data_IF_921233610447
#
_entry.id   IF_921233610447
#
_cell.length_a   1.000
_cell.length_b   1.000
_cell.length_c   1.000
_cell.angle_alpha   90.00
_cell.angle_beta   90.00
_cell.angle_gamma   90.00
#
_symmetry.space_group_name_H-M   'P 1'
#
loop_
_entity.id
_entity.type
_entity.pdbx_description
1 polymer ?
#
# COMPACT_ATOMS: atom_id res chain seq x y z
N UNK A 1 8.25 30.21 15.05
CA UNK A 1 6.58 30.62 14.37
C UNK A 1 5.93 28.80 14.34
N UNK A 2 4.78 28.34 14.85
CA UNK A 2 3.68 27.20 14.51
C UNK A 2 3.95 27.45 12.93
N UNK A 3 3.85 26.36 12.14
CA UNK A 3 3.88 26.47 11.13
C UNK A 3 2.34 25.32 10.88
N UNK A 4 1.54 25.77 9.90
CA UNK A 4 0.17 25.00 9.80
C UNK A 4 0.15 23.87 8.69
N UNK A 5 -0.43 22.97 8.81
CA UNK A 5 -0.15 21.40 8.30
C UNK A 5 -1.40 21.70 7.12
N UNK A 6 -0.37 20.86 6.06
CA UNK A 6 -0.83 21.52 4.74
C UNK A 6 -0.94 19.90 3.79
N UNK A 7 -0.60 18.67 4.82
CA UNK A 7 -0.82 17.89 3.81
C UNK A 7 -1.33 16.38 4.96
N UNK A 8 -2.09 15.50 4.89
CA UNK A 8 -2.62 14.33 5.34
C UNK A 8 -2.08 13.06 4.36
N UNK A 9 -1.71 12.58 5.15
CA UNK A 9 -1.71 10.93 4.63
C UNK A 9 -2.48 10.04 5.67
N UNK A 10 -3.45 9.36 4.63
CA UNK A 10 -4.37 8.59 5.58
C UNK A 10 -3.89 6.85 4.57
N UNK A 11 -3.86 6.37 5.75
CA UNK A 11 -4.05 4.90 5.74
C UNK A 11 -5.54 4.28 4.79
N UNK A 12 -6.03 3.24 3.97
CA UNK A 12 -7.17 3.11 3.96
C UNK A 12 -8.07 2.22 4.44
N UNK A 13 -7.05 0.71 4.34
CA UNK A 13 -8.07 -0.26 4.92
C UNK A 13 -8.02 -0.66 6.67
N UNK A 14 -8.81 -0.31 6.56
CA UNK A 14 -9.65 -0.24 8.33
C UNK A 14 -9.16 1.42 9.03
N UNK A 15 -8.83 1.87 8.06
CA UNK A 15 -8.79 3.42 8.58
C UNK A 15 -9.56 4.66 7.76
N UNK A 16 -9.10 4.82 6.49
CA UNK A 16 -10.69 5.45 5.84
C UNK A 16 -11.39 4.75 5.04
N UNK A 17 -11.27 3.46 4.82
CA UNK A 17 -12.13 2.25 4.29
C UNK A 17 -12.75 1.62 5.62
N UNK A 18 -13.88 1.10 5.42
CA UNK A 18 -14.84 -0.15 6.46
C UNK A 18 -15.40 -0.84 5.79
N UNK A 19 -15.29 -2.11 6.70
CA UNK A 19 -16.17 -3.21 6.14
C UNK A 19 -14.96 -4.31 5.53
N UNK A 20 -13.80 -4.12 5.51
CA UNK A 20 -13.29 -5.40 5.04
C UNK A 20 -13.01 -4.90 3.53
N UNK A 21 -11.75 -5.27 3.16
CA UNK A 21 -10.75 -5.08 1.48
C UNK A 21 -12.37 -5.39 0.56
N UNK A 22 -13.46 -5.83 0.96
CA UNK A 22 -14.30 -6.47 -0.72
C UNK A 22 -15.34 -5.33 -0.65
N UNK A 23 -15.72 -4.40 0.41
CA UNK A 23 -16.57 -3.56 0.47
C UNK A 23 -15.82 -2.14 0.27
N UNK A 24 -14.76 -1.81 0.27
CA UNK A 24 -14.27 -0.08 -0.12
C UNK A 24 -15.65 1.38 0.07
N UNK A 25 -15.67 0.86 1.59
CA UNK A 25 -16.79 1.62 1.92
C UNK A 25 -16.42 2.64 2.76
N UNK A 26 -16.76 3.95 2.59
CA UNK A 26 -15.91 5.16 3.01
C UNK A 26 -17.33 6.10 4.06
N UNK A 27 -17.75 6.36 4.89
CA UNK A 27 -18.43 7.08 5.27
C UNK A 27 -18.71 8.55 4.85
N UNK A 28 -20.01 9.29 4.80
CA UNK A 28 -19.95 10.24 4.27
C UNK A 28 -19.38 11.66 5.06
N UNK A 29 -19.27 11.25 6.42
CA UNK A 29 -18.42 12.41 7.28
C UNK A 29 -17.01 12.47 6.61
N UNK A 30 -16.30 11.03 6.36
CA UNK A 30 -15.08 11.46 6.23
C UNK A 30 -14.98 11.71 4.17
N UNK A 31 -15.67 11.55 3.16
CA UNK A 31 -15.99 12.16 1.68
C UNK A 31 -15.86 13.71 2.41
N UNK A 32 -17.18 14.10 2.93
CA UNK A 32 -17.78 15.76 3.27
C UNK A 32 -15.95 16.48 4.08
N UNK A 33 -14.89 15.97 4.81
CA UNK A 33 -14.44 16.37 5.27
C UNK A 33 -12.99 16.56 4.40
N UNK A 34 -12.57 15.15 3.47
CA UNK A 34 -11.30 15.26 2.68
C UNK A 34 -11.56 16.85 1.79
N UNK A 35 -13.62 16.56 1.64
CA UNK A 35 -13.76 17.75 0.61
C UNK A 35 -13.32 19.20 1.09
N UNK A 36 -13.64 19.23 2.35
CA UNK A 36 -13.37 20.73 3.20
C UNK A 36 -11.72 21.04 2.86
N UNK A 37 -10.88 19.70 3.27
CA UNK A 37 -9.56 19.65 3.59
C UNK A 37 -9.09 20.36 1.96
N UNK A 38 -9.29 19.97 1.10
CA UNK A 38 -8.99 19.87 -0.49
C UNK A 38 -9.01 21.42 -0.79
N UNK A 39 -10.28 21.91 -0.69
CA UNK A 39 -11.06 22.92 -0.79
C UNK A 39 -10.17 23.95 -0.42
N UNK A 40 -9.44 23.98 1.41
CA UNK A 40 -8.80 24.82 1.76
C UNK A 40 -7.60 24.99 1.30
N UNK A 41 -7.26 24.29 0.16
CA UNK A 41 -6.10 24.22 -0.40
C UNK A 41 -4.83 23.56 -0.16
N UNK A 42 -5.06 21.95 1.07
CA UNK A 42 -4.62 21.34 1.08
C UNK A 42 -4.12 20.26 0.86
N UNK A 43 -3.50 19.42 1.18
CA UNK A 43 -3.49 17.88 0.10
C UNK A 43 -4.02 16.88 1.16
N UNK A 44 -4.28 15.84 0.10
CA UNK A 44 -4.97 14.56 0.86
C UNK A 44 -4.26 13.41 0.17
N UNK A 45 -3.44 12.55 0.73
CA UNK A 45 -2.57 11.61 0.27
C UNK A 45 -3.09 10.05 0.72
N UNK A 46 -3.48 9.04 -0.19
CA UNK A 46 -3.40 8.10 0.24
C UNK A 46 -2.26 7.27 0.19
N UNK A 47 -2.01 6.79 1.58
CA UNK A 47 -0.67 5.69 1.92
C UNK A 47 -1.75 4.19 2.26
N UNK A 48 -1.11 3.88 1.25
CA UNK A 48 -1.75 1.99 0.63
C UNK A 48 -0.74 0.88 0.49
N UNK A 49 -1.11 -0.18 0.96
CA UNK A 49 -0.17 -1.54 0.45
C UNK A 49 -0.96 -1.92 -0.66
N UNK A 50 -2.53 -1.52 -0.84
CA UNK A 50 -2.88 -1.48 -2.69
C UNK A 50 -1.82 -1.00 -3.46
N UNK A 51 -2.45 -1.60 -4.93
CA UNK A 51 -1.48 -0.60 -6.12
C UNK A 51 -2.64 0.31 -6.28
N UNK A 52 -2.16 1.19 -7.23
CA UNK A 52 -2.32 2.77 -7.28
C UNK A 52 -4.20 2.91 -8.45
N UNK A 53 -4.61 1.55 -8.87
CA UNK A 53 -5.44 1.82 -9.80
C UNK A 53 -6.80 2.03 -8.07
N UNK A 54 -6.96 1.80 -6.78
CA UNK A 54 -7.69 1.79 -5.98
C UNK A 54 -8.25 3.35 -6.19
N UNK A 55 -7.23 4.46 -6.43
CA UNK A 55 -7.27 5.53 -7.03
C UNK A 55 -8.85 5.73 -7.89
N UNK A 56 -8.56 5.01 -8.61
CA UNK A 56 -9.66 5.12 -9.81
C UNK A 56 -11.01 5.35 -9.35
N UNK A 57 -11.05 3.99 -8.24
CA UNK A 57 -12.34 3.76 -7.51
C UNK A 57 -12.47 4.97 -6.69
N UNK A 58 -11.56 5.19 -5.93
CA UNK A 58 -11.93 6.64 -4.80
C UNK A 58 -13.11 7.49 -5.95
N UNK A 59 -12.32 8.22 -7.39
CA UNK A 59 -12.86 8.84 -7.79
C UNK A 59 -14.07 8.34 -8.66
N UNK A 60 -14.40 7.41 -8.98
CA UNK A 60 -15.39 6.83 -9.43
C UNK A 60 -16.91 6.79 -8.26
N UNK A 61 -16.67 6.22 -7.07
CA UNK A 61 -17.38 5.99 -6.58
C UNK A 61 -17.71 6.92 -4.99
N UNK A 62 -16.45 7.53 -4.48
CA UNK A 62 -16.65 8.86 -3.95
C UNK A 62 -16.44 10.25 -4.52
N UNK A 63 -16.18 10.50 -5.57
CA UNK A 63 -15.51 11.69 -6.25
C UNK A 63 -14.68 12.01 -5.72
N UNK A 64 -13.63 11.25 -5.20
CA UNK A 64 -12.41 12.01 -4.75
C UNK A 64 -11.21 12.25 -5.21
N UNK A 65 -10.95 13.09 -5.63
CA UNK A 65 -9.53 13.23 -6.46
C UNK A 65 -8.71 13.03 -4.98
N UNK A 66 -7.68 12.40 -5.34
CA UNK A 66 -6.62 12.03 -4.33
C UNK A 66 -5.21 12.01 -4.99
N UNK A 67 -3.82 12.18 -4.41
CA UNK A 67 -3.07 11.80 -4.21
C UNK A 67 -2.53 10.72 -3.92
N UNK A 68 -1.89 9.69 -4.21
CA UNK A 68 -1.54 8.12 -3.80
C UNK A 68 0.37 7.67 -3.65
N UNK A 69 0.56 7.45 -2.58
CA UNK A 69 1.49 6.42 -2.48
C UNK A 69 1.06 5.10 -1.97
N UNK A 70 1.19 4.44 -3.12
CA UNK A 70 0.50 2.80 -3.75
C UNK A 70 1.37 1.90 -3.34
N UNK A 71 1.22 0.36 -2.75
CA UNK A 71 1.99 -0.45 -2.72
C UNK A 71 3.18 -0.70 -1.86
N UNK A 72 2.88 0.29 -0.54
CA UNK A 72 3.57 0.68 0.56
C UNK A 72 4.59 1.71 0.12
N UNK A 73 4.41 2.61 -1.02
CA UNK A 73 5.39 3.45 -1.19
C UNK A 73 6.30 3.32 -2.44
N UNK A 74 6.20 1.90 -2.87
CA UNK A 74 7.26 1.55 -4.33
C UNK A 74 6.34 2.39 -5.67
N UNK A 75 5.55 2.42 -5.36
CA UNK A 75 5.02 3.78 -6.20
C UNK A 75 4.03 5.27 -5.87
N UNK A 76 4.05 6.13 -6.30
CA UNK A 76 3.80 7.45 -6.18
C UNK A 76 3.60 8.32 -6.98
N UNK A 77 2.23 9.09 -7.22
CA UNK A 77 1.46 9.45 -8.22
C UNK A 77 0.47 10.69 -7.51
N UNK A 78 1.32 11.62 -7.96
CA UNK A 78 0.91 13.55 -7.24
C UNK A 78 0.95 14.54 -8.55
N UNK A 79 -0.37 15.34 -8.37
CA UNK A 79 -0.98 15.19 -9.58
C UNK A 79 -1.36 15.63 -10.90
N UNK A 80 -1.72 13.58 -10.74
CA UNK A 80 -1.92 12.88 -11.71
C UNK A 80 -0.41 12.74 -12.63
N UNK A 81 0.68 13.06 -12.12
CA UNK A 81 1.68 11.87 -12.41
C UNK A 81 2.34 11.49 -12.09
N UNK A 82 3.02 10.16 -12.30
CA UNK A 82 3.89 9.14 -11.63
C UNK A 82 5.11 10.12 -11.02
N UNK A 83 5.27 10.10 -10.41
CA UNK A 83 6.56 10.30 -9.70
C UNK A 83 7.92 9.72 -9.84
N UNK A 84 7.60 8.46 -9.06
CA UNK A 84 8.35 6.69 -9.39
C UNK A 84 7.22 5.65 -9.22
N UNK A 85 7.94 4.63 -10.01
CA UNK A 85 7.16 3.10 -9.89
C UNK A 85 8.83 2.70 -9.86
N UNK A 86 9.01 1.67 -8.61
CA UNK A 86 9.97 0.97 -8.18
C UNK A 86 9.22 -0.61 -8.44
N UNK A 87 9.88 -1.45 -9.69
CA UNK A 87 8.98 -1.94 -10.66
C UNK A 87 9.88 -3.93 -10.42
N UNK A 88 9.38 -4.97 -10.35
CA UNK A 88 9.82 -6.03 -10.04
C UNK A 88 10.25 -6.46 -11.92
N UNK A 89 11.54 -6.09 -12.24
CA UNK A 89 11.70 -6.80 -13.44
C UNK A 89 11.93 -8.11 -14.14
N UNK A 90 11.76 -8.26 -15.66
CA UNK A 90 11.14 -9.59 -15.68
C UNK A 90 12.23 -10.60 -16.04
N UNK A 91 13.87 -10.43 -15.13
CA UNK A 91 14.50 -11.40 -15.04
C UNK A 91 14.24 -11.91 -13.57
N UNK A 92 14.27 -10.73 -13.09
CA UNK A 92 13.52 -11.26 -11.50
C UNK A 92 12.48 -12.21 -11.23
N UNK A 93 11.06 -11.62 -11.84
CA UNK A 93 10.20 -12.21 -12.46
C UNK A 93 10.47 -14.19 -12.72
N UNK A 94 11.41 -14.31 -13.50
CA UNK A 94 11.90 -15.35 -14.17
C UNK A 94 12.33 -16.31 -12.75
N UNK A 95 13.63 -15.62 -12.45
CA UNK A 95 14.50 -15.89 -11.48
C UNK A 95 13.29 -16.48 -10.25
N UNK A 96 12.58 -16.19 -9.37
CA UNK A 96 11.76 -16.06 -8.58
C UNK A 96 10.56 -17.55 -8.96
N UNK A 97 10.20 -17.69 -10.32
CA UNK A 97 9.55 -18.45 -10.79
C UNK A 97 10.35 -19.84 -10.97
N UNK A 98 11.87 -19.85 -11.25
CA UNK A 98 12.70 -20.97 -11.16
C UNK A 98 12.70 -21.38 -10.00
N UNK A 99 12.53 -20.48 -8.80
CA UNK A 99 12.79 -21.08 -7.33
C UNK A 99 11.19 -21.57 -6.46
N UNK A 100 10.20 -21.62 -7.07
CA UNK A 100 8.94 -21.68 -7.01
C UNK A 100 8.85 -23.32 -7.96
N UNK A 101 9.95 -23.61 -8.64
CA UNK A 101 9.51 -24.76 -9.46
C UNK A 101 9.43 -26.01 -9.17
N UNK A 102 10.48 -25.93 -7.54
CA UNK A 102 10.48 -27.37 -6.52
C UNK A 102 9.23 -27.60 -5.78
N UNK A 103 8.54 -26.87 -5.31
CA UNK A 103 7.33 -26.73 -4.59
C UNK A 103 5.94 -27.17 -5.51
N UNK A 104 5.71 -27.61 -6.81
CA UNK A 104 4.95 -27.70 -7.87
C UNK A 104 3.77 -26.80 -7.17
N UNK A 105 2.53 -27.58 -7.37
CA UNK A 105 1.11 -27.68 -6.94
C UNK A 105 0.53 -26.66 -5.60
N UNK A 106 1.91 -26.60 -5.14
CA UNK A 106 1.65 -26.09 -3.57
C UNK A 106 1.78 -24.46 -3.60
N UNK A 107 2.19 -23.86 -4.64
CA UNK A 107 2.17 -22.68 -3.98
C UNK A 107 1.21 -21.42 -5.80
N UNK A 108 0.47 -20.86 -5.51
CA UNK A 108 0.65 -20.14 -6.29
C UNK A 108 0.87 -18.82 -6.67
N UNK A 109 1.46 -18.48 -7.88
CA UNK A 109 2.01 -17.24 -8.16
C UNK A 109 1.64 -16.25 -8.89
N UNK A 110 1.53 -14.68 -8.34
CA UNK A 110 0.50 -13.84 -8.76
C UNK A 110 1.32 -12.61 -8.92
N UNK A 111 1.06 -12.05 -10.24
CA UNK A 111 1.69 -10.31 -10.42
C UNK A 111 0.73 -9.41 -10.17
N UNK A 112 0.68 -8.41 -8.89
CA UNK A 112 -0.50 -7.62 -8.15
C UNK A 112 -0.07 -6.35 -9.44
N UNK A 113 -1.08 -6.74 -10.33
CA UNK A 113 -1.27 -5.57 -11.15
C UNK A 113 -2.42 -4.15 -11.51
N UNK A 114 -3.38 -4.87 -10.59
CA UNK A 114 -4.65 -4.31 -10.28
C UNK A 114 -5.10 -5.26 -9.46
N UNK A 115 -6.47 -4.61 -8.29
CA UNK A 115 -7.22 -5.48 -7.48
C UNK A 115 -7.90 -6.22 -8.10
N UNK A 116 -8.34 -5.81 -9.26
CA UNK A 116 -9.39 -6.18 -10.05
C UNK A 116 -9.14 -7.32 -10.71
N UNK A 117 -7.78 -7.18 -11.59
CA UNK A 117 -7.18 -8.48 -12.00
C UNK A 117 -5.69 -8.74 -11.46
N UNK A 118 -5.60 -10.20 -11.38
CA UNK A 118 -4.35 -10.85 -11.28
C UNK A 118 -4.46 -11.51 -12.54
N UNK A 119 -2.47 -11.49 -13.13
CA UNK A 119 -1.73 -12.01 -13.61
C UNK A 119 -1.49 -12.93 -13.22
N UNK A 120 -1.95 -14.14 -13.10
CA UNK A 120 -1.67 -15.80 -12.28
C UNK A 120 -0.37 -16.47 -13.35
N UNK A 121 0.40 -16.59 -12.99
CA UNK A 121 1.49 -17.01 -14.07
C UNK A 121 1.67 -18.58 -13.22
N UNK A 122 1.23 -19.28 -12.30
CA UNK A 122 0.99 -20.40 -11.90
C UNK A 122 -0.15 -20.75 -10.80
N UNK A 123 -1.33 -21.44 -11.16
CA UNK A 123 -2.56 -21.48 -10.87
C UNK A 123 -2.84 -22.78 -9.89
N UNK A 124 -3.32 -22.59 -8.71
CA UNK A 124 -3.46 -23.92 -7.94
C UNK A 124 -4.96 -23.88 -6.96
N UNK A 125 -5.92 -22.12 -7.32
CA UNK A 125 -7.15 -21.81 -7.08
C UNK A 125 -6.81 -21.13 -5.92
N UNK A 126 -5.26 -21.12 -4.77
CA UNK A 126 -5.00 -20.69 -3.41
C UNK A 126 -5.87 -18.99 -3.65
N UNK A 127 -5.43 -18.33 -5.22
CA UNK A 127 -5.71 -17.28 -5.07
C UNK A 127 -6.73 -16.63 -5.08
N UNK A 128 -8.05 -17.41 -5.94
CA UNK A 128 -9.09 -17.66 -6.08
C UNK A 128 -9.96 -17.76 -4.91
N UNK A 129 -9.48 -18.73 -3.97
CA UNK A 129 -10.43 -19.05 -2.66
C UNK A 129 -10.10 -18.23 -1.72
N UNK A 130 -8.92 -17.07 -1.62
CA UNK A 130 -8.43 -16.49 -0.41
C UNK A 130 -8.59 -14.94 -0.93
N UNK A 131 -8.49 -14.20 -2.41
CA UNK A 131 -8.19 -13.01 -2.44
C UNK A 131 -9.61 -12.70 -3.65
N UNK A 132 -9.91 -13.39 -4.42
CA UNK A 132 -10.84 -12.89 -5.24
C UNK A 132 -10.49 -12.23 -6.71
N UNK A 133 -11.13 -12.04 -7.18
CA UNK A 133 -11.08 -11.08 -8.41
C UNK A 133 -10.99 -11.75 -9.94
N UNK A 134 -10.92 -10.62 -10.83
CA UNK A 134 -10.47 -11.05 -12.35
C UNK A 134 -9.33 -11.76 -12.33
N UNK A 135 -9.10 -13.14 -12.83
CA UNK A 135 -7.55 -13.70 -13.36
C UNK A 135 -7.32 -13.91 -14.60
N UNK A 136 -6.43 -13.46 -15.35
CA UNK A 136 -5.56 -13.68 -16.03
C UNK A 136 -4.63 -14.78 -15.82
N UNK A 137 -4.92 -16.10 -16.87
CA UNK A 137 -3.57 -16.51 -16.58
C UNK A 137 -2.55 -16.78 -18.00
N UNK A 138 -2.04 -16.61 -17.26
CA UNK A 138 -0.75 -16.84 -18.61
C UNK A 138 0.95 -17.51 -18.12
N UNK A 139 1.85 -17.87 -18.72
CA UNK A 139 3.35 -18.34 -18.74
C UNK A 139 4.12 -17.16 -18.96
N UNK A 140 5.20 -17.33 -17.76
CA UNK A 140 6.47 -16.25 -17.41
C UNK A 140 7.06 -16.00 -18.59
N UNK A 141 7.12 -17.23 -19.49
CA UNK A 141 7.84 -16.53 -21.18
C UNK A 141 6.51 -15.62 -21.36
N UNK A 142 5.26 -15.84 -22.10
CA UNK A 142 4.32 -15.19 -22.48
C UNK A 142 4.32 -13.72 -21.74
N UNK A 143 4.39 -13.97 -20.48
CA UNK A 143 4.20 -12.28 -20.23
C UNK A 143 5.64 -11.44 -20.54
N UNK A 144 6.71 -12.34 -19.94
CA UNK A 144 7.87 -10.96 -20.45
C UNK A 144 8.18 -11.32 -21.73
N UNK A 145 7.83 -12.09 -22.77
CA UNK A 145 7.87 -11.47 -24.31
C UNK A 145 7.36 -10.33 -24.54
N UNK A 146 6.07 -9.81 -23.93
CA UNK A 146 5.44 -8.52 -24.69
C UNK A 146 6.44 -7.78 -23.95
N UNK A 147 6.54 -6.41 -24.31
CA UNK A 147 7.46 -5.67 -23.72
C UNK A 147 6.14 -4.62 -23.47
N UNK A 148 6.57 -4.01 -22.25
CA UNK A 148 5.25 -3.77 -21.19
C UNK A 148 5.73 -2.06 -21.14
N UNK A 149 5.03 -0.88 -20.50
CA UNK A 149 5.09 0.19 -20.14
C UNK A 149 5.26 0.25 -18.96
N UNK A 150 5.04 -0.95 -18.26
CA UNK A 150 5.30 -0.68 -16.69
C UNK A 150 5.19 -2.28 -16.41
N UNK A 151 6.10 -2.73 -14.91
CA UNK A 151 6.15 -4.10 -14.63
C UNK A 151 5.58 -4.17 -13.03
N UNK A 152 5.18 -5.16 -12.83
CA UNK A 152 4.29 -5.06 -11.02
C UNK A 152 5.48 -4.57 -10.27
N UNK A 153 4.21 -3.90 -9.64
CA UNK A 153 5.12 -3.22 -8.45
C UNK A 153 6.23 -4.31 -7.15
N UNK A 154 4.80 -5.07 -6.61
CA UNK A 154 4.73 -6.57 -5.97
C UNK A 154 4.55 -7.84 -6.67
N UNK A 155 5.32 -8.56 -6.08
CA UNK A 155 4.92 -9.87 -6.59
C UNK A 155 4.10 -10.58 -5.42
N UNK A 156 3.33 -11.32 -5.81
CA UNK A 156 2.60 -11.78 -4.80
C UNK A 156 2.47 -13.67 -5.05
N UNK A 157 2.09 -14.01 -3.84
CA UNK A 157 2.35 -15.93 -3.67
C UNK A 157 1.93 -16.35 -2.40
N UNK A 158 0.99 -16.93 -3.05
CA UNK A 158 0.06 -17.42 -2.01
C UNK A 158 0.60 -19.19 -1.87
N UNK A 159 0.65 -19.54 -0.61
CA UNK A 159 1.07 -21.26 -0.15
C UNK A 159 -0.39 -21.60 0.69
N UNK A 160 0.28 -23.14 0.03
CA UNK A 160 -0.95 -24.44 0.52
C UNK A 160 -0.71 -24.19 1.91
N UNK A 161 0.24 -24.27 2.41
CA UNK A 161 0.59 -24.00 4.49
C UNK A 161 1.74 -23.50 4.28
N UNK A 162 1.82 -23.04 6.13
CA UNK A 162 2.87 -22.41 6.69
C UNK A 162 4.06 -23.15 6.71
N UNK A 163 4.46 -24.42 6.57
CA UNK A 163 5.75 -24.77 6.72
C UNK A 163 6.61 -24.50 4.96
N UNK A 164 5.69 -24.52 4.09
CA UNK A 164 6.28 -24.30 2.78
C UNK A 164 6.33 -22.85 2.69
N UNK A 165 5.22 -21.77 2.70
CA UNK A 165 5.41 -20.76 3.12
C UNK A 165 6.98 -20.07 3.97
N UNK A 166 7.00 -20.80 4.95
CA UNK A 166 8.27 -20.70 5.72
C UNK A 166 9.86 -20.73 5.24
N UNK A 167 9.78 -22.04 4.53
CA UNK A 167 10.60 -22.59 3.92
C UNK A 167 10.74 -21.95 2.45
N UNK A 168 10.04 -21.12 1.75
CA UNK A 168 10.17 -20.59 0.71
C UNK A 168 10.70 -18.97 0.73
N UNK A 169 10.22 -18.85 1.73
CA UNK A 169 10.32 -17.07 2.09
C UNK A 169 11.90 -16.88 2.47
N UNK A 170 12.43 -18.28 3.46
CA UNK A 170 13.68 -18.26 3.56
C UNK A 170 14.78 -18.44 2.34
N UNK A 171 14.31 -19.32 1.66
CA UNK A 171 15.51 -19.61 -0.02
C UNK A 171 14.88 -18.15 -0.55
N UNK A 172 13.89 -17.53 -0.65
CA UNK A 172 13.83 -16.30 -1.62
C UNK A 172 14.34 -15.19 -0.52
N UNK A 173 14.46 -15.19 0.72
CA UNK A 173 14.99 -13.84 1.40
C UNK A 173 16.51 -14.10 1.34
N UNK A 174 17.24 -15.02 1.17
CA UNK A 174 18.57 -15.33 0.55
C UNK A 174 18.95 -15.03 -0.67
N UNK A 175 18.48 -16.03 -1.67
CA UNK A 175 18.68 -15.76 -2.62
C UNK A 175 18.47 -14.43 -3.49
N UNK A 176 17.56 -12.82 -3.17
CA UNK A 176 17.39 -11.47 -3.77
C UNK A 176 18.13 -10.89 -2.28
N UNK A 177 18.50 -11.35 -1.80
CA UNK A 177 19.13 -10.50 -0.35
C UNK A 177 19.82 -9.19 -1.29
N UNK A 178 19.23 -7.93 -0.64
CA UNK A 178 19.70 -7.05 -1.36
C UNK A 178 19.37 -6.77 -2.98
N UNK A 179 18.76 -7.19 -3.71
CA UNK A 179 17.66 -7.34 -4.51
C UNK A 179 16.48 -6.96 -4.37
N UNK A 180 16.19 -8.05 -3.38
CA UNK A 180 14.44 -7.76 -3.28
C UNK A 180 14.09 -8.18 -2.22
N UNK A 181 13.22 -6.90 -1.65
CA UNK A 181 12.33 -7.33 -0.21
C UNK A 181 11.68 -8.36 -0.16
N UNK A 182 11.71 -9.22 0.81
CA UNK A 182 10.38 -10.71 0.98
C UNK A 182 9.93 -10.77 2.02
N UNK A 183 8.38 -10.46 2.16
CA UNK A 183 7.38 -9.44 3.28
C UNK A 183 6.11 -10.66 3.48
N UNK A 184 5.75 -10.53 4.29
CA UNK A 184 4.03 -11.62 4.29
C UNK A 184 3.18 -10.10 4.86
N UNK A 185 2.22 -10.41 4.61
CA UNK A 185 1.31 -9.65 5.41
C UNK A 185 0.04 -10.25 5.50
N UNK A 186 0.32 -11.67 5.68
CA UNK A 186 -1.00 -12.57 5.88
C UNK A 186 -0.32 -14.07 6.40
N UNK A 187 -1.02 -15.03 6.92
CA UNK A 187 -0.95 -16.26 6.58
C UNK A 187 -0.02 -17.49 6.37
N UNK A 188 -0.60 -16.99 4.67
CA UNK A 188 -0.20 -18.16 3.58
C UNK A 188 0.25 -17.28 2.43
N UNK A 189 0.86 -16.01 2.52
CA UNK A 189 0.94 -15.45 1.35
C UNK A 189 2.60 -14.84 1.46
N UNK A 190 3.11 -14.42 0.79
CA UNK A 190 4.76 -13.98 0.50
C UNK A 190 4.75 -12.76 -0.62
N UNK A 191 4.97 -11.95 -0.35
CA UNK A 191 5.20 -10.59 -1.36
C UNK A 191 7.22 -10.13 -1.26
N UNK A 192 7.03 -9.72 -2.55
CA UNK A 192 8.26 -9.69 -3.19
C UNK A 192 8.22 -8.00 -3.39
N UNK A 193 8.98 -6.97 -3.35
CA UNK A 193 9.51 -5.62 -3.95
C UNK A 193 10.38 -5.49 -4.00
N UNK A 194 10.96 -4.30 -4.70
CA UNK A 194 11.82 -3.50 -4.33
C UNK A 194 12.53 -3.07 -3.17
N UNK A 195 13.74 -3.05 -3.21
CA UNK A 195 14.19 -2.78 -1.89
C UNK A 195 14.51 -1.20 -1.52
N UNK A 196 14.04 -0.82 -0.21
CA UNK A 196 14.14 0.70 0.11
C UNK A 196 12.70 1.35 -0.18
N UNK A 197 11.62 0.36 -0.02
CA UNK A 197 10.08 0.49 0.00
C UNK A 197 9.53 1.07 1.17
N UNK A 198 9.12 2.26 1.07
CA UNK A 198 8.17 2.33 3.01
C UNK A 198 7.40 3.32 2.49
N UNK A 199 6.47 3.28 3.74
CA UNK A 199 5.85 4.43 3.45
C UNK A 199 6.33 5.59 4.14
N UNK A 200 6.84 5.66 5.07
CA UNK A 200 8.22 6.90 6.00
C UNK A 200 8.97 7.25 5.12
N UNK A 201 9.46 6.46 4.16
CA UNK A 201 10.18 6.51 2.98
C UNK A 201 9.73 7.82 1.97
N UNK A 202 8.76 6.96 1.61
CA UNK A 202 7.53 7.89 0.68
C UNK A 202 6.70 9.20 0.80
N UNK A 203 6.76 9.28 1.97
CA UNK A 203 6.33 9.94 3.22
C UNK A 203 7.28 11.38 2.82
N UNK A 204 8.60 11.01 3.47
CA UNK A 204 9.93 11.89 3.26
C UNK A 204 10.02 12.33 2.13
N UNK A 205 10.36 11.77 0.80
CA UNK A 205 10.31 11.95 -0.54
C UNK A 205 9.40 12.96 -0.51
N UNK A 206 7.94 12.89 -0.64
CA UNK A 206 6.99 13.56 -0.76
C UNK A 206 7.05 14.80 -0.63
N UNK A 207 7.36 14.71 1.09
CA UNK A 207 7.67 16.04 1.87
C UNK A 207 8.48 17.09 1.13
N UNK A 208 9.31 16.85 0.74
CA UNK A 208 10.86 17.33 0.14
C UNK A 208 10.39 17.99 -1.08
N UNK A 209 9.61 17.09 -1.94
CA UNK A 209 9.35 17.87 -3.34
C UNK A 209 8.19 18.59 -3.38
N UNK A 210 7.38 18.26 -1.89
CA UNK A 210 6.42 19.59 -1.71
C UNK A 210 6.95 21.23 -1.28
N UNK A 211 8.52 20.70 -0.96
CA UNK A 211 8.85 21.69 0.23
C UNK A 211 7.90 22.05 1.44
N UNK A 212 7.63 21.27 1.82
CA UNK A 212 7.30 21.39 3.27
C UNK A 212 8.28 20.24 4.13
N UNK A 213 8.05 20.82 5.48
CA UNK A 213 8.53 20.00 6.48
C UNK A 213 7.70 19.13 7.22
N UNK A 214 8.11 17.91 7.91
CA UNK A 214 7.63 17.34 9.19
C UNK A 214 6.30 17.70 9.71
N UNK A 215 6.51 19.24 10.14
CA UNK A 215 5.91 19.81 11.08
C UNK A 215 4.65 20.15 10.57
N UNK A 216 4.38 20.19 9.09
CA UNK A 216 3.41 20.59 8.28
C UNK A 216 2.59 19.67 7.15
N UNK A 217 2.96 18.37 8.40
CA UNK A 217 2.20 16.73 7.70
C UNK A 217 1.71 16.16 8.86
N UNK A 218 0.80 15.76 8.73
CA UNK A 218 -0.10 14.97 9.74
C UNK A 218 -0.67 13.34 8.88
N UNK A 219 -0.74 12.36 10.02
CA UNK A 219 -0.75 10.99 9.42
C UNK A 219 -1.72 10.23 9.85
N UNK A 220 -2.63 9.39 9.29
CA UNK A 220 -3.52 8.12 9.91
C UNK A 220 -2.98 6.58 9.55
N UNK A 221 -3.08 5.87 10.55
CA UNK A 221 -3.10 4.56 10.28
C UNK A 221 -3.45 3.19 11.53
N UNK A 222 -3.80 1.84 10.75
CA UNK A 222 -4.22 1.14 11.86
C UNK A 222 -3.20 -0.10 12.41
N UNK A 223 -2.45 -0.26 11.42
CA UNK A 223 -1.45 -1.91 10.70
C UNK A 223 -0.44 -1.62 11.16
N UNK A 224 0.50 -2.71 11.14
CA UNK A 224 1.84 -2.40 11.46
C UNK A 224 2.83 -1.72 10.10
N UNK A 225 2.08 -2.48 8.87
CA UNK A 225 2.73 -1.43 8.03
C UNK A 225 2.69 0.15 7.99
N UNK A 226 1.86 0.96 8.74
CA UNK A 226 1.52 2.15 8.44
C UNK A 226 2.53 2.89 10.30
N UNK A 227 3.47 1.92 11.38
CA UNK A 227 3.73 2.33 12.31
C UNK A 227 5.10 3.45 11.58
N UNK A 228 5.78 3.10 10.74
CA UNK A 228 7.02 3.88 10.29
C UNK A 228 6.71 5.23 9.69
N UNK A 229 5.42 5.39 9.32
CA UNK A 229 4.55 6.47 8.51
C UNK A 229 4.24 6.92 9.85
N UNK A 230 3.35 6.86 10.75
CA UNK A 230 3.18 7.39 11.99
C UNK A 230 4.18 8.16 12.55
N UNK A 231 5.30 7.29 13.11
CA UNK A 231 6.59 7.82 13.68
C UNK A 231 7.40 8.61 13.03
N UNK A 232 6.98 8.75 11.49
CA UNK A 232 8.11 9.96 11.11
C UNK A 232 7.90 10.59 11.21
N UNK A 233 6.69 11.59 11.89
CA UNK A 233 6.17 12.88 11.41
C UNK A 233 5.70 13.17 12.67
N UNK A 234 5.66 14.27 13.38
CA UNK A 234 5.11 14.76 14.95
C UNK A 234 3.89 14.66 15.16
N UNK A 235 2.97 14.75 13.89
CA UNK A 235 1.38 14.33 14.24
C UNK A 235 0.92 13.17 13.40
N UNK A 236 1.63 11.81 13.51
CA UNK A 236 1.57 10.64 13.43
C UNK A 236 -0.41 10.51 14.28
N UNK A 237 -1.32 9.75 14.23
CA UNK A 237 -2.54 9.29 15.13
C UNK A 237 -2.58 7.72 14.56
N UNK A 238 -2.64 7.11 15.57
CA UNK A 238 -3.51 5.69 14.98
C UNK A 238 -4.96 5.76 15.49
N UNK A 239 -5.53 4.77 14.31
CA UNK A 239 -6.48 4.53 14.77
C UNK A 239 -7.31 4.11 16.10
N UNK A 240 -8.36 4.59 16.82
CA UNK A 240 -9.02 3.56 17.74
C UNK A 240 -9.32 2.04 17.95
N UNK A 241 -9.46 1.90 16.38
CA UNK A 241 -10.10 0.49 16.43
C UNK A 241 -8.63 -0.26 15.98
N UNK A 242 -7.37 0.10 16.16
CA UNK A 242 -6.17 -0.55 15.90
C UNK A 242 -5.79 -1.80 17.12
N UNK A 243 -5.09 -2.45 16.97
CA UNK A 243 -4.81 -3.44 17.83
C UNK A 243 -4.28 -2.47 18.97
N UNK A 244 -4.14 -3.09 20.86
CA UNK A 244 -3.26 -2.44 21.75
C UNK A 244 -1.86 -2.79 21.02
N UNK A 245 -1.33 -3.57 20.83
CA UNK A 245 0.03 -3.63 20.61
C UNK A 245 0.50 -2.13 19.30
N UNK A 246 -0.33 -1.73 18.16
CA UNK A 246 -0.26 -0.77 17.41
C UNK A 246 -0.19 0.73 18.27
N UNK A 247 -0.89 0.61 19.20
CA UNK A 247 -1.74 2.03 19.97
C UNK A 247 -0.61 2.55 20.69
N UNK A 248 0.40 1.27 21.44
CA UNK A 248 1.24 1.15 22.18
C UNK A 248 2.71 2.07 21.45
N UNK A 249 2.61 2.16 20.57
CA UNK A 249 3.75 2.70 20.08
C UNK A 249 3.35 4.05 18.95
N UNK A 250 2.02 4.46 19.31
CA UNK A 250 1.66 5.85 18.61
C UNK A 250 1.41 6.94 19.54
N UNK A 251 1.92 7.87 20.04
CA UNK A 251 1.32 9.03 21.20
C UNK A 251 0.09 9.35 21.10
N UNK A 252 -0.59 9.65 19.95
CA UNK A 252 -2.03 10.01 19.36
C UNK A 252 -3.25 8.99 19.19
N UNK A 253 -4.09 8.98 19.47
CA UNK A 253 -5.18 7.97 18.79
C UNK A 253 -6.14 8.88 18.66
N UNK A 254 -7.30 8.42 17.39
CA UNK A 254 -7.83 9.16 16.74
C UNK A 254 -8.91 8.41 16.43
N UNK A 255 -10.51 8.82 16.38
CA UNK A 255 -11.42 7.63 15.85
C UNK A 255 -12.09 7.77 14.89
N UNK A 256 -11.27 8.61 13.56
CA UNK A 256 -11.37 8.98 12.13
C UNK A 256 -11.01 9.76 11.40
N UNK A 257 -10.66 9.46 9.92
CA UNK A 257 -10.08 10.23 9.37
C UNK A 257 -10.87 12.12 9.27
N UNK A 258 -12.22 11.85 9.16
CA UNK A 258 -12.73 13.08 9.36
C UNK A 258 -12.47 14.28 10.96
N UNK A 259 -12.18 13.45 12.26
CA UNK A 259 -11.75 13.57 13.42
C UNK A 259 -10.58 14.52 13.15
N UNK A 260 -9.38 13.54 12.39
CA UNK A 260 -8.44 14.43 12.24
C UNK A 260 -8.11 15.12 11.31
N UNK A 261 -8.57 15.51 10.00
CA UNK A 261 -9.18 16.80 9.30
C UNK A 261 -9.75 18.13 10.03
N UNK A 262 -10.89 17.52 11.18
CA UNK A 262 -11.27 18.86 11.83
C UNK A 262 -10.02 19.20 12.57
N UNK A 263 -9.11 18.32 13.17
CA UNK A 263 -8.34 18.84 14.42
C UNK A 263 -7.17 19.56 13.77
N UNK A 264 -6.58 19.01 12.42
CA UNK A 264 -5.57 19.89 11.57
C UNK A 264 -6.07 20.98 11.16
N UNK A 265 -7.64 21.60 11.01
CA UNK A 265 -7.93 23.01 10.68
C UNK A 265 -8.28 23.37 11.87
N UNK A 266 -8.61 22.79 13.08
CA UNK A 266 -8.28 24.00 14.08
C UNK A 266 -6.94 24.08 14.37
N UNK A 267 -6.51 23.27 14.43
CA UNK A 267 -4.73 23.66 14.67
C UNK A 267 -4.21 24.93 13.81
N UNK A 268 -4.41 24.95 12.53
CA UNK A 268 -4.22 26.02 11.71
C UNK A 268 -4.95 27.26 11.99
N UNK A 269 -6.05 27.02 12.95
CA UNK A 269 -6.85 28.63 12.69
C UNK A 269 -6.25 29.15 14.58
N UNK A 270 -5.45 28.80 14.97
CA UNK A 270 -4.75 28.21 16.35
C UNK A 270 -3.65 28.79 15.96
#
# INVERSE_FOLDING_TARGET
>A
MKKPIRVIFSDLDGTLFYGGPAKCTMTKENENAIQRWTAAGNRFIIATGRPSSIRDELMERHQIECDILACNGAKVILDNQVLWSKEVGPEQIREIMNLCEPYGDKVDFALDMDWTEWVVLRRHGFVEENYGGAIFNTTVEQYISVPREMYPNKIFMVCADMEIKMRLMSELSEHFEGRLEVTSSGQDNIELGCPGVGKDIAVKEILNLLNLDESQAAAIGDEVNDLSMLQCIPFGFVMSSAREEIKQQVPREIGSVHQLIDWCLEYNNN
#
